data_IF_416891151682
#
_entry.id   IF_416891151682
#
_cell.length_a   1.000
_cell.length_b   1.000
_cell.length_c   1.000
_cell.angle_alpha   90.00
_cell.angle_beta   90.00
_cell.angle_gamma   90.00
#
_symmetry.space_group_name_H-M   'P 1'
#
loop_
_entity.id
_entity.type
_entity.pdbx_description
1 polymer ?
#
# COMPACT_ATOMS: atom_id res chain seq x y z
N UNK A 1 5.44 8.82 8.90
CA UNK A 1 5.86 8.95 7.63
C UNK A 1 6.01 10.62 7.56
N UNK A 2 7.31 11.76 7.01
CA UNK A 2 7.13 12.42 7.17
C UNK A 2 7.63 12.85 8.70
N UNK A 3 8.16 12.14 9.54
CA UNK A 3 8.66 12.01 11.04
C UNK A 3 7.62 11.51 11.90
N UNK A 4 6.42 11.54 11.13
CA UNK A 4 5.31 11.00 12.10
C UNK A 4 5.36 9.33 12.23
N UNK A 5 4.77 9.18 13.36
CA UNK A 5 4.80 7.87 13.95
C UNK A 5 3.05 7.33 13.64
N UNK A 6 3.03 6.48 13.23
CA UNK A 6 1.75 5.92 12.18
C UNK A 6 1.31 4.18 12.89
N UNK A 7 0.24 4.07 13.27
CA UNK A 7 -0.11 2.78 13.76
C UNK A 7 -0.32 1.98 12.47
N UNK A 8 0.19 0.65 12.55
CA UNK A 8 -0.11 -0.20 11.52
C UNK A 8 -1.36 -1.06 11.64
N UNK A 9 -1.94 -1.14 13.03
CA UNK A 9 -3.31 -1.74 13.32
C UNK A 9 -4.17 -0.66 13.24
N UNK A 10 -4.12 0.58 13.10
CA UNK A 10 -5.07 1.67 12.78
C UNK A 10 -5.33 1.70 11.38
N UNK A 11 -4.18 1.76 10.49
CA UNK A 11 -4.66 1.95 9.28
C UNK A 11 -5.59 0.54 8.84
N UNK A 12 -4.30 -0.94 9.40
CA UNK A 12 -5.22 -1.96 9.17
C UNK A 12 -6.65 -2.21 9.44
N UNK A 13 -7.43 -1.51 10.62
CA UNK A 13 -8.56 -1.51 10.93
C UNK A 13 -9.29 -0.39 10.17
N UNK A 14 -8.99 0.28 9.63
CA UNK A 14 -9.79 1.42 8.70
C UNK A 14 -9.86 0.20 7.22
N UNK A 15 -9.26 -0.31 6.75
CA UNK A 15 -9.74 -1.60 6.03
C UNK A 15 -10.60 -2.81 6.32
N UNK A 16 -10.78 -3.10 7.58
CA UNK A 16 -11.49 -4.42 7.91
C UNK A 16 -13.35 -4.31 7.27
N UNK A 17 -13.80 -2.91 7.53
CA UNK A 17 -14.97 -3.08 6.88
C UNK A 17 -15.23 -3.65 5.34
N UNK A 18 -14.13 -3.20 4.69
CA UNK A 18 -14.28 -3.56 3.15
C UNK A 18 -14.41 -5.15 2.66
N UNK A 19 -15.85 -5.61 2.83
CA UNK A 19 -16.04 -6.87 2.21
C UNK A 19 -15.35 -7.39 1.18
N UNK A 20 -14.47 -6.59 0.24
CA UNK A 20 -14.16 -6.98 -0.94
C UNK A 20 -12.26 -7.71 -0.63
N UNK A 21 -11.90 -7.38 0.66
CA UNK A 21 -11.14 -7.88 1.03
C UNK A 21 -11.00 -9.23 2.05
N UNK A 22 -9.94 -9.65 1.38
CA UNK A 22 -9.86 -11.10 2.84
C UNK A 22 -8.88 -11.06 3.82
N UNK A 23 -7.81 -10.26 3.39
CA UNK A 23 -6.77 -10.20 4.48
C UNK A 23 -5.85 -8.65 4.01
N UNK A 24 -5.33 -8.07 4.92
CA UNK A 24 -4.59 -7.23 4.39
C UNK A 24 -3.16 -7.12 5.91
N UNK A 25 -2.36 -6.60 4.92
CA UNK A 25 -1.05 -5.77 6.32
C UNK A 25 -0.62 -4.96 5.98
N UNK A 26 -0.24 -4.13 6.63
CA UNK A 26 0.30 -2.70 6.59
C UNK A 26 1.82 -2.35 7.15
N UNK A 27 2.37 -1.78 6.42
CA UNK A 27 4.26 -1.76 6.70
C UNK A 27 4.60 -0.47 6.26
N UNK A 28 6.00 -0.73 6.66
CA UNK A 28 6.38 0.82 6.13
C UNK A 28 7.30 0.11 5.40
N UNK A 29 7.84 1.23 3.90
CA UNK A 29 8.89 0.67 3.26
C UNK A 29 9.27 2.40 2.98
N UNK A 30 10.81 1.72 2.67
CA UNK A 30 11.66 3.17 2.09
C UNK A 30 10.92 3.69 0.41
N UNK A 31 11.29 5.32 0.61
CA UNK A 31 10.85 5.76 -0.45
C UNK A 31 11.81 6.32 -1.08
N UNK A 32 12.49 5.95 -2.47
CA UNK A 32 13.51 6.56 -3.10
C UNK A 32 14.79 7.23 -2.22
N UNK A 33 14.65 8.66 -2.11
CA UNK A 33 15.96 9.19 -1.35
C UNK A 33 15.27 9.94 -0.17
N UNK A 34 13.99 9.69 0.39
CA UNK A 34 13.17 10.10 1.18
C UNK A 34 13.73 9.85 2.74
N UNK A 35 13.98 10.32 3.87
CA UNK A 35 13.65 9.81 5.43
C UNK A 35 12.82 9.24 5.74
N UNK A 36 12.76 8.54 6.67
CA UNK A 36 11.93 7.48 6.95
C UNK A 36 10.82 6.53 6.25
N UNK A 37 9.63 5.83 6.86
CA UNK A 37 9.19 5.20 5.91
C UNK A 37 7.86 5.97 5.66
N UNK A 38 7.20 5.41 4.47
CA UNK A 38 5.99 5.56 4.17
C UNK A 38 5.11 3.95 4.27
N UNK A 39 3.97 4.56 4.24
CA UNK A 39 2.70 3.50 4.88
C UNK A 39 2.84 2.24 3.03
N UNK A 40 2.89 1.27 3.47
CA UNK A 40 1.89 0.16 2.28
C UNK A 40 1.30 -0.65 2.80
N UNK A 41 0.38 -1.22 2.23
CA UNK A 41 -0.70 -2.19 2.35
C UNK A 41 -0.54 -3.28 1.48
N UNK A 42 -0.22 -4.51 1.90
CA UNK A 42 -0.60 -5.32 0.79
C UNK A 42 -1.73 -5.81 1.44
N UNK A 43 -2.56 -6.39 0.49
CA UNK A 43 -3.63 -7.36 0.58
C UNK A 43 -4.27 -8.07 -0.87
N UNK A 44 -5.09 -9.07 0.27
CA UNK A 44 -5.61 -10.04 -0.68
C UNK A 44 -7.52 -9.84 -1.13
N UNK A 45 -7.80 -10.26 -2.45
CA UNK A 45 -8.92 -9.79 -2.60
C UNK A 45 -10.03 -10.62 -2.48
N UNK A 46 -11.05 -10.80 -2.26
CA UNK A 46 -12.12 -11.47 -2.21
C UNK A 46 -12.25 -12.08 -3.68
N UNK A 47 -12.54 -13.28 -3.83
CA UNK A 47 -12.96 -13.57 -5.30
C UNK A 47 -14.34 -12.77 -5.77
N UNK A 48 -14.20 -12.64 -7.22
CA UNK A 48 -15.70 -12.25 -7.62
C UNK A 48 -15.96 -10.77 -7.46
N UNK A 49 -14.50 -9.81 -6.13
CA UNK A 49 -14.58 -8.30 -6.14
C UNK A 49 -13.94 -7.83 -6.90
N UNK A 50 -14.52 -6.48 -6.87
CA UNK A 50 -14.07 -5.53 -8.16
C UNK A 50 -12.99 -5.25 -7.83
N UNK A 51 -11.81 -4.58 -8.52
CA UNK A 51 -10.42 -3.82 -8.11
C UNK A 51 -10.75 -2.57 -7.99
N UNK A 52 -11.74 -2.26 -8.88
CA UNK A 52 -11.55 -1.04 -9.12
C UNK A 52 -12.43 0.06 -7.43
N UNK A 53 -13.51 -0.97 -7.49
CA UNK A 53 -14.40 -0.97 -6.25
C UNK A 53 -13.85 -0.37 -5.07
N UNK A 54 -12.84 -1.77 -5.04
CA UNK A 54 -11.93 -1.98 -3.45
C UNK A 54 -11.17 -0.85 -3.39
N UNK A 55 -10.25 -0.23 -4.68
CA UNK A 55 -9.28 0.64 -4.42
C UNK A 55 -9.96 2.06 -4.08
N UNK A 56 -11.63 2.38 -4.91
CA UNK A 56 -12.16 3.59 -4.34
C UNK A 56 -12.62 3.71 -3.16
N UNK A 57 -12.92 2.53 -2.41
CA UNK A 57 -13.58 2.23 -0.94
C UNK A 57 -12.37 2.61 0.24
N UNK A 58 -11.07 2.07 -0.31
CA UNK A 58 -10.23 2.22 0.71
C UNK A 58 -9.44 3.61 0.26
N UNK A 59 -9.62 4.83 -0.59
CA UNK A 59 -8.94 5.96 -0.75
C UNK A 59 -10.17 6.10 0.04
N UNK A 60 -11.64 6.04 -0.25
CA UNK A 60 -12.47 7.25 0.59
C UNK A 60 -12.18 6.70 1.92
N UNK A 61 -11.91 5.60 2.50
CA UNK A 61 -11.94 5.00 4.33
C UNK A 61 -10.76 5.47 4.65
N UNK A 62 -9.29 5.60 3.71
CA UNK A 62 -8.24 6.20 4.66
C UNK A 62 -8.29 7.56 4.49
N UNK A 63 -9.08 8.03 3.95
CA UNK A 63 -9.00 9.88 3.72
C UNK A 63 -10.39 10.09 4.46
N UNK A 64 -10.92 9.75 5.11
CA UNK A 64 -12.49 9.55 5.88
C UNK A 64 -11.42 9.53 7.39
N UNK A 65 -10.65 8.95 7.57
CA UNK A 65 -10.56 7.83 8.67
C UNK A 65 -9.03 8.00 9.38
N UNK A 66 -8.05 8.61 8.58
CA UNK A 66 -6.86 8.86 8.98
C UNK A 66 -6.48 10.36 8.40
N UNK A 67 -5.17 10.76 9.42
CA UNK A 67 -4.89 12.37 8.67
C UNK A 67 -3.85 11.87 7.50
N UNK A 68 -3.66 12.52 6.48
CA UNK A 68 -2.96 12.34 5.27
C UNK A 68 -1.80 11.80 5.90
N UNK A 69 -0.69 11.91 6.39
CA UNK A 69 0.59 11.26 6.46
C UNK A 69 0.38 10.07 7.24
N UNK A 70 -1.02 9.55 7.48
CA UNK A 70 -1.10 8.28 7.90
C UNK A 70 -1.66 7.14 6.77
N UNK A 71 -1.86 8.19 5.25
CA UNK A 71 -2.27 7.05 4.22
C UNK A 71 -1.34 6.48 3.49
N UNK A 72 -1.84 4.78 3.28
CA UNK A 72 -0.44 4.40 2.72
C UNK A 72 -0.60 4.68 1.23
N UNK A 73 0.97 4.89 0.76
CA UNK A 73 1.24 5.29 -0.65
C UNK A 73 0.86 4.59 -1.57
N UNK A 74 1.44 2.86 -1.09
CA UNK A 74 1.34 1.77 -1.50
C UNK A 74 -0.24 0.92 -1.45
N UNK A 75 -0.61 0.38 -2.21
CA UNK A 75 -1.58 -0.97 -2.15
C UNK A 75 -0.65 -1.88 -3.16
N UNK A 76 -0.43 -2.70 -2.47
CA UNK A 76 -0.14 -4.17 -3.40
C UNK A 76 -1.55 -4.77 -3.35
N UNK A 77 -1.52 -5.45 -3.94
CA UNK A 77 -2.39 -6.66 -4.65
C UNK A 77 -2.45 -8.12 -4.73
N UNK A 78 -2.12 -8.83 -3.56
CA UNK A 78 -1.47 -10.12 -3.83
C UNK A 78 -2.34 -10.82 -4.27
N UNK A 79 -1.64 -12.16 -4.84
CA UNK A 79 -2.80 -13.20 -5.38
C UNK A 79 -2.98 -13.94 -3.86
N UNK A 80 -2.40 -14.32 -3.52
CA UNK A 80 -2.38 -14.63 -1.79
C UNK A 80 -1.49 -14.20 -1.01
N UNK A 81 -2.11 -13.81 0.20
CA UNK A 81 -1.09 -13.58 1.43
C UNK A 81 -1.06 -15.01 2.17
N UNK A 82 -0.07 -15.28 2.01
CA UNK A 82 0.46 -16.79 2.47
C UNK A 82 0.82 -17.13 3.90
N UNK A 83 -0.28 -17.78 4.47
CA UNK A 83 -0.84 -17.99 6.15
C UNK A 83 0.72 -18.84 6.23
N UNK A 84 1.30 -19.61 5.76
CA UNK A 84 2.13 -21.10 5.99
C UNK A 84 3.56 -21.22 6.24
N UNK A 85 3.56 -19.21 6.80
CA UNK A 85 5.18 -19.45 7.80
C UNK A 85 4.48 -18.11 8.49
N UNK A 86 5.20 -18.01 9.42
CA UNK A 86 5.67 -17.19 10.72
C UNK A 86 5.32 -15.74 10.28
N UNK A 87 4.36 -14.99 10.41
CA UNK A 87 3.90 -14.19 10.06
C UNK A 87 5.31 -12.79 9.67
N UNK A 88 5.76 -12.79 11.12
CA UNK A 88 6.88 -12.10 11.23
C UNK A 88 8.34 -12.03 9.88
N UNK A 89 8.19 -13.48 9.29
CA UNK A 89 9.30 -13.46 7.83
C UNK A 89 8.62 -12.70 6.76
N UNK A 90 7.12 -13.14 7.24
CA UNK A 90 6.53 -12.72 5.43
C UNK A 90 6.61 -10.86 5.82
N UNK A 91 6.26 -10.61 6.86
CA UNK A 91 5.91 -9.37 7.18
C UNK A 91 7.48 -8.51 6.64
N UNK A 92 8.62 -9.28 6.81
CA UNK A 92 9.78 -8.71 6.94
C UNK A 92 10.38 -8.66 5.43
N UNK A 93 9.61 -9.92 4.21
CA UNK A 93 9.89 -10.00 3.02
C UNK A 93 8.91 -8.96 2.21
N UNK A 94 7.93 -8.87 2.34
CA UNK A 94 6.79 -7.70 2.36
C UNK A 94 7.49 -6.36 2.25
N UNK A 95 8.28 -6.30 3.88
CA UNK A 95 9.03 -5.03 3.50
C UNK A 95 10.14 -4.83 2.71
N UNK A 96 11.04 -5.93 2.53
CA UNK A 96 12.37 -5.69 1.37
C UNK A 96 11.71 -5.88 0.19
N UNK A 97 10.71 -6.30 -0.33
CA UNK A 97 10.05 -6.51 -1.90
C UNK A 97 9.48 -4.79 -1.62
N UNK A 98 9.04 -4.10 -0.91
CA UNK A 98 8.71 -2.91 -0.97
C UNK A 98 7.83 -2.90 -1.95
N UNK A 99 7.62 -1.40 -3.37
CA UNK A 99 7.07 -1.33 -3.78
C UNK A 99 7.52 -1.80 -5.42
N UNK A 100 8.69 -2.55 -5.70
CA UNK A 100 9.57 -2.93 -6.26
C UNK A 100 8.84 -3.78 -7.63
N UNK A 101 7.94 -3.18 -8.39
CA UNK A 101 7.55 -4.04 -9.63
C UNK A 101 8.21 -5.10 -10.23
N UNK A 102 9.61 -5.12 -10.32
CA UNK A 102 10.63 -5.92 -10.62
C UNK A 102 10.75 -7.17 -9.65
N UNK A 103 10.19 -6.96 -8.47
CA UNK A 103 10.77 -8.02 -7.61
C UNK A 103 9.14 -9.25 -7.26
N UNK A 104 8.32 -8.41 -7.81
CA UNK A 104 6.59 -8.61 -6.84
C UNK A 104 5.74 -9.67 -7.97
N UNK A 105 6.36 -10.77 -8.75
CA UNK A 105 5.52 -11.84 -9.07
C UNK A 105 4.77 -11.27 -10.06
N UNK A 106 4.20 -9.65 -10.93
CA UNK A 106 2.73 -9.45 -11.37
C UNK A 106 2.07 -9.27 -10.55
N UNK A 107 2.30 -8.95 -9.28
CA UNK A 107 0.88 -8.53 -8.67
C UNK A 107 1.32 -6.88 -8.47
N UNK A 108 -0.78 -6.38 -8.68
CA UNK A 108 -0.37 -5.16 -9.45
C UNK A 108 -0.27 -4.56 -8.38
N UNK A 109 0.51 -3.20 -8.29
CA UNK A 109 0.65 -2.02 -7.10
C UNK A 109 -0.35 -0.58 -7.63
N UNK A 110 -0.72 -0.26 -6.99
CA UNK A 110 -1.36 1.09 -6.39
C UNK A 110 -0.57 2.50 -5.81
N UNK A 111 -0.55 3.19 -6.23
CA UNK A 111 0.12 4.64 -5.52
C UNK A 111 -0.79 5.75 -5.93
N UNK A 112 -0.93 6.29 -3.95
CA UNK A 112 -1.78 7.01 -3.61
C UNK A 112 -1.79 8.55 -4.58
N UNK A 113 -2.62 8.77 -5.89
CA UNK A 113 -2.67 10.69 -5.88
C UNK A 113 -3.36 11.44 -4.33
N UNK A 114 -2.79 12.01 -4.15
CA UNK A 114 -3.00 12.75 -3.01
C UNK A 114 -4.35 13.95 -3.57
N UNK A 115 -3.56 14.49 -4.33
CA UNK A 115 -4.44 15.15 -5.83
C UNK A 115 -5.99 14.76 -5.83
N UNK A 116 -6.19 13.78 -6.29
CA UNK A 116 -7.44 13.45 -6.73
C UNK A 116 -8.01 12.36 -5.38
N UNK A 117 -7.12 12.02 -4.57
CA UNK A 117 -7.60 11.02 -3.38
C UNK A 117 -8.01 9.72 -3.76
N UNK A 118 -7.28 9.08 -4.83
CA UNK A 118 -7.26 8.38 -5.48
C UNK A 118 -6.32 7.48 -5.78
N UNK A 119 -6.64 5.89 -5.46
CA UNK A 119 -4.87 5.06 -6.22
C UNK A 119 -4.97 4.74 -7.30
N UNK A 120 -3.95 5.28 -8.42
CA UNK A 120 -3.68 4.88 -9.73
C UNK A 120 -2.44 4.02 -9.67
N UNK A 121 -2.97 2.76 -10.86
CA UNK A 121 -1.77 2.03 -11.28
C UNK A 121 0.15 2.76 -11.27
N UNK A 122 0.66 1.82 -10.00
CA UNK A 122 2.29 2.48 -10.01
C UNK A 122 2.50 1.63 -11.88
N UNK A 123 3.23 2.36 -12.32
CA UNK A 123 3.88 2.32 -13.76
C UNK A 123 5.31 2.38 -13.39
N UNK A 124 6.09 1.85 -14.28
CA UNK A 124 7.48 1.41 -14.43
C UNK A 124 8.50 2.67 -14.28
N UNK A 125 7.84 4.00 -15.39
CA UNK A 125 7.76 5.37 -15.12
C UNK A 125 7.88 5.91 -13.97
N UNK A 126 6.43 5.49 -12.99
CA UNK A 126 6.24 6.16 -11.97
C UNK A 126 7.35 6.18 -10.90
N UNK A 127 7.18 4.60 -10.74
CA UNK A 127 8.18 4.19 -9.71
C UNK A 127 9.94 4.59 -10.05
N UNK A 128 10.07 4.58 -11.34
CA UNK A 128 11.81 5.48 -11.56
C UNK A 128 11.25 6.86 -11.14
N UNK A 129 10.57 8.01 -11.42
CA UNK A 129 10.03 8.73 -10.91
C UNK A 129 10.23 9.12 -9.26
N UNK A 130 9.78 8.34 -8.24
CA UNK A 130 9.64 7.97 -7.12
C UNK A 130 11.12 7.91 -6.48
N UNK A 131 11.59 6.98 -7.36
CA UNK A 131 13.17 6.56 -6.53
C UNK A 131 13.84 7.48 -7.03
N UNK A 132 13.99 8.22 -8.11
CA UNK A 132 15.32 9.89 -8.48
C UNK A 132 15.40 10.55 -7.52
N UNK A 133 13.59 10.35 -7.00
CA UNK A 133 13.42 11.84 -6.42
C UNK A 133 12.60 12.69 -7.03
N UNK A 134 12.33 12.90 -8.67
CA UNK A 134 12.27 13.47 -9.46
C UNK A 134 10.35 13.79 -9.39
N UNK A 135 9.45 12.88 -8.87
CA UNK A 135 8.26 12.95 -8.00
C UNK A 135 8.25 13.41 -6.96
N UNK A 136 8.00 15.05 -6.80
CA UNK A 136 8.13 15.88 -6.17
C UNK A 136 6.86 15.95 -5.26
N UNK A 137 5.29 14.98 -5.62
CA UNK A 137 3.95 15.30 -4.92
C UNK A 137 3.70 13.80 -4.24
N UNK A 138 4.20 13.89 -2.98
CA UNK A 138 4.30 12.53 -2.34
C UNK A 138 3.42 13.02 -1.13
#
# INVERSE_FOLDING_TARGET
>A
WKGENVSTMEVEGVLQPIKGIVECTVYGVEVGKQEGRAGMTALQMAEGADLKELLAEAAHRFTSNLASYAIPLFIRVCKELDKTGTYKLRKTDLQKDGFDLAKLNSDPIFFFNAAEKQYVPLTPDLQRQINSGEYTRL
#
